data_IF_212368608916
#
_entry.id   IF_212368608916
#
_cell.length_a   1.000
_cell.length_b   1.000
_cell.length_c   1.000
_cell.angle_alpha   90.00
_cell.angle_beta   90.00
_cell.angle_gamma   90.00
#
_symmetry.space_group_name_H-M   'P 1'
#
loop_
_entity.id
_entity.type
_entity.pdbx_description
1 polymer ?
#
# COMPACT_ATOMS: atom_id res chain seq x y z
N UNK A 1 -19.32 -32.05 3.63
CA UNK A 1 -19.53 -32.88 4.78
C UNK A 1 -20.19 -31.47 5.27
N UNK A 2 -21.08 -31.93 5.50
CA UNK A 2 -21.97 -30.76 6.41
C UNK A 2 -22.29 -30.27 7.37
N UNK A 3 -21.91 -28.56 7.16
CA UNK A 3 -21.76 -27.54 8.51
C UNK A 3 -23.02 -27.54 9.18
N UNK A 4 -23.24 -28.54 9.79
CA UNK A 4 -24.20 -28.00 11.08
C UNK A 4 -23.42 -28.47 13.23
N UNK A 5 -23.06 -27.42 12.89
CA UNK A 5 -22.11 -27.15 13.65
C UNK A 5 -22.82 -26.08 14.82
N UNK A 6 -24.78 -26.11 15.15
CA UNK A 6 -25.40 -25.38 15.88
C UNK A 6 -24.79 -25.56 17.56
N UNK A 7 -23.67 -25.52 17.66
CA UNK A 7 -23.42 -25.60 19.37
C UNK A 7 -22.56 -24.74 19.17
N UNK A 8 -23.17 -23.94 20.42
CA UNK A 8 -22.50 -22.26 21.41
C UNK A 8 -21.17 -22.34 21.31
N UNK A 9 -20.62 -21.58 20.33
CA UNK A 9 -19.39 -21.80 20.56
C UNK A 9 -18.81 -20.87 21.71
N UNK A 10 -17.78 -21.05 22.48
CA UNK A 10 -16.62 -20.95 23.38
C UNK A 10 -15.85 -19.31 23.25
N UNK A 11 -16.41 -19.05 21.89
CA UNK A 11 -15.91 -17.53 21.20
C UNK A 11 -16.36 -16.33 22.30
N UNK A 12 -15.09 -15.21 22.35
CA UNK A 12 -16.09 -14.39 22.71
C UNK A 12 -17.17 -13.47 21.56
N UNK A 13 -17.72 -12.78 21.67
CA UNK A 13 -18.46 -12.29 20.74
C UNK A 13 -17.85 -11.61 19.42
N UNK A 14 -16.51 -10.64 19.39
CA UNK A 14 -15.54 -10.70 18.79
C UNK A 14 -15.27 -12.04 18.18
N UNK A 15 -14.60 -13.13 18.73
CA UNK A 15 -14.50 -13.73 17.76
C UNK A 15 -15.49 -14.75 16.91
N UNK A 16 -16.93 -14.64 17.59
CA UNK A 16 -18.42 -14.66 16.43
C UNK A 16 -18.62 -14.13 15.46
N UNK A 17 -18.58 -12.61 15.81
CA UNK A 17 -18.69 -11.42 14.68
C UNK A 17 -17.33 -11.91 13.44
N UNK A 18 -16.32 -12.28 13.83
CA UNK A 18 -15.28 -12.68 12.56
C UNK A 18 -15.64 -13.76 12.11
N UNK A 19 -16.50 -14.87 12.60
CA UNK A 19 -16.29 -16.51 12.32
C UNK A 19 -17.24 -16.34 11.04
N UNK A 20 -18.19 -14.97 10.92
CA UNK A 20 -18.86 -14.91 9.49
C UNK A 20 -18.11 -14.49 8.14
N UNK A 21 -16.70 -13.89 8.31
CA UNK A 21 -15.74 -13.43 7.65
C UNK A 21 -14.92 -14.33 7.44
N UNK A 22 -14.88 -15.63 8.01
CA UNK A 22 -13.82 -17.06 7.62
C UNK A 22 -13.49 -17.13 6.36
N UNK A 23 -14.61 -17.59 5.55
CA UNK A 23 -14.80 -17.87 4.42
C UNK A 23 -13.75 -17.40 3.44
N UNK A 24 -13.96 -16.06 3.31
CA UNK A 24 -12.95 -15.24 2.58
C UNK A 24 -11.41 -15.70 2.77
N UNK A 25 -10.99 -15.61 4.41
CA UNK A 25 -9.78 -15.45 4.76
C UNK A 25 -9.16 -17.15 4.56
N UNK A 26 -9.86 -17.87 4.95
CA UNK A 26 -9.71 -19.68 4.22
C UNK A 26 -9.04 -19.25 2.81
N UNK A 27 -9.95 -19.24 1.95
CA UNK A 27 -9.95 -19.08 0.57
C UNK A 27 -9.33 -18.34 0.20
N UNK A 28 -8.83 -17.08 0.98
CA UNK A 28 -7.03 -16.46 0.58
C UNK A 28 -5.78 -17.14 0.72
N UNK A 29 -5.95 -18.23 1.90
CA UNK A 29 -5.00 -18.56 2.20
C UNK A 29 -4.82 -19.77 1.71
N UNK A 30 -6.00 -20.30 1.05
CA UNK A 30 -5.59 -21.32 0.46
C UNK A 30 -5.01 -21.17 -1.44
N UNK A 31 -5.31 -19.48 -1.59
CA UNK A 31 -4.78 -19.23 -3.18
C UNK A 31 -3.31 -19.10 -2.80
N UNK A 32 -3.14 -18.20 -1.63
CA UNK A 32 -1.54 -17.88 -1.43
C UNK A 32 -0.88 -19.16 -1.07
N UNK A 33 -1.59 -20.55 -0.70
CA UNK A 33 -0.97 -21.73 -1.37
C UNK A 33 -0.54 -22.43 -2.07
N UNK A 34 -1.30 -22.19 -3.19
CA UNK A 34 -1.48 -22.43 -4.85
C UNK A 34 -0.59 -21.30 -5.86
N UNK A 35 0.75 -20.58 -5.05
CA UNK A 35 1.22 -19.40 -5.75
C UNK A 35 1.75 -19.96 -6.96
N UNK A 36 1.69 -19.51 -7.59
CA UNK A 36 3.14 -20.11 -9.20
C UNK A 36 4.07 -19.75 -8.57
N UNK A 37 5.05 -20.96 -8.89
CA UNK A 37 6.61 -21.23 -9.00
C UNK A 37 7.09 -21.97 -10.28
N UNK A 38 8.06 -21.14 -10.97
CA UNK A 38 8.22 -21.77 -12.28
C UNK A 38 8.91 -23.12 -12.10
N UNK A 39 9.34 -24.06 -11.13
CA UNK A 39 9.68 -25.18 -11.36
C UNK A 39 8.78 -25.94 -10.52
N UNK A 40 8.00 -25.16 -9.22
CA UNK A 40 7.53 -26.36 -8.35
C UNK A 40 6.15 -26.25 -8.12
N UNK A 41 5.02 -24.86 -9.18
CA UNK A 41 3.83 -25.28 -9.35
C UNK A 41 3.88 -24.07 -10.68
N UNK A 42 4.34 -24.59 -11.45
CA UNK A 42 3.52 -24.13 -12.86
C UNK A 42 2.13 -23.85 -13.13
N UNK A 43 1.54 -24.64 -13.04
CA UNK A 43 -0.13 -24.26 -12.87
C UNK A 43 -0.56 -23.28 -11.66
N UNK A 44 -0.13 -22.56 -10.77
CA UNK A 44 0.12 -21.85 -9.18
C UNK A 44 -1.01 -20.49 -10.06
N UNK A 45 -1.48 -19.85 -8.97
CA UNK A 45 -1.68 -18.66 -9.05
C UNK A 45 -0.73 -17.86 -9.40
N UNK A 46 -0.69 -16.87 -10.26
CA UNK A 46 0.40 -15.90 -10.87
C UNK A 46 -0.70 -13.90 -10.37
N UNK A 47 -0.20 -14.15 -9.03
CA UNK A 47 -0.47 -13.12 -8.36
C UNK A 47 0.11 -11.73 -8.38
N UNK A 48 -0.58 -10.66 -9.28
CA UNK A 48 -0.42 -9.65 -9.86
C UNK A 48 -1.15 -8.43 -8.83
N UNK A 49 -2.29 -8.62 -8.19
CA UNK A 49 -3.01 -7.59 -7.64
C UNK A 49 -2.53 -7.25 -6.47
N UNK A 50 -1.28 -7.83 -5.78
CA UNK A 50 -0.63 -7.84 -4.27
C UNK A 50 -0.03 -6.39 -4.86
N UNK A 51 0.66 -5.53 -3.96
CA UNK A 51 2.04 -4.55 -4.22
C UNK A 51 3.16 -4.77 -3.66
N UNK A 52 4.14 -6.22 -4.63
CA UNK A 52 5.14 -6.82 -4.77
C UNK A 52 5.84 -5.89 -5.43
N UNK A 53 7.38 -5.79 -4.79
CA UNK A 53 8.47 -5.49 -5.88
C UNK A 53 9.67 -6.68 -5.49
N UNK A 54 9.34 -7.22 -6.71
CA UNK A 54 10.45 -8.67 -6.70
C UNK A 54 11.73 -8.26 -7.64
N UNK A 55 11.68 -6.81 -8.46
CA UNK A 55 12.77 -6.57 -9.00
C UNK A 55 14.23 -6.63 -8.36
N UNK A 56 14.22 -6.83 -7.15
CA UNK A 56 15.59 -6.45 -6.48
C UNK A 56 16.09 -7.87 -5.81
N UNK A 57 14.90 -8.68 -5.49
CA UNK A 57 15.15 -9.70 -4.79
C UNK A 57 16.41 -10.38 -5.24
N UNK A 58 17.03 -10.11 -6.02
CA UNK A 58 18.75 -10.93 -5.65
C UNK A 58 19.95 -10.75 -5.31
N UNK A 59 19.69 -9.31 -6.22
CA UNK A 59 20.61 -8.46 -5.19
C UNK A 59 20.04 -8.11 -3.28
N UNK A 60 19.04 -8.16 -3.44
CA UNK A 60 19.05 -8.18 -1.77
C UNK A 60 19.49 -9.46 -1.72
N UNK A 61 19.39 -10.66 -1.83
CA UNK A 61 19.76 -12.02 -1.21
C UNK A 61 21.00 -12.03 -1.07
N UNK A 62 22.03 -11.67 -2.56
CA UNK A 62 23.23 -11.34 -2.50
C UNK A 62 23.97 -10.52 -1.47
N UNK A 63 23.32 -9.68 -1.21
CA UNK A 63 24.01 -8.56 -0.25
C UNK A 63 23.49 -8.52 1.22
N UNK A 64 22.30 -9.24 1.79
CA UNK A 64 22.22 -10.01 2.96
C UNK A 64 23.02 -10.60 3.29
N UNK A 65 22.90 -12.32 2.29
CA UNK A 65 24.11 -13.36 3.01
C UNK A 65 25.26 -12.68 3.04
N UNK A 66 26.13 -11.58 2.62
CA UNK A 66 27.46 -10.82 2.47
C UNK A 66 27.20 -10.02 4.19
N UNK A 67 26.42 -9.15 3.87
CA UNK A 67 26.62 -8.25 5.11
C UNK A 67 25.47 -8.56 6.52
N UNK A 68 24.80 -9.84 6.54
CA UNK A 68 24.08 -9.70 7.97
C UNK A 68 25.38 -10.24 8.66
N UNK A 69 25.61 -9.63 9.57
CA UNK A 69 26.30 -10.16 10.64
C UNK A 69 25.73 -10.10 12.11
N UNK A 70 24.60 -11.16 12.94
CA UNK A 70 24.07 -11.17 14.26
C UNK A 70 25.63 -11.23 14.99
N UNK A 71 25.29 -10.25 16.15
CA UNK A 71 25.68 -10.56 17.59
C UNK A 71 25.03 -11.40 18.55
N UNK A 72 26.03 -11.37 19.95
CA UNK A 72 24.98 -12.16 20.61
C UNK A 72 23.56 -11.35 21.39
N UNK A 73 24.13 -10.00 21.18
CA UNK A 73 22.75 -8.99 21.45
C UNK A 73 21.38 -9.55 20.71
N UNK A 74 21.80 -9.43 19.68
CA UNK A 74 20.57 -9.69 18.75
C UNK A 74 20.17 -11.13 19.04
N UNK A 75 20.60 -11.98 19.85
CA UNK A 75 19.57 -12.95 20.24
C UNK A 75 19.17 -12.53 21.82
N UNK A 76 18.55 -11.30 21.96
CA UNK A 76 17.70 -11.03 23.31
C UNK A 76 16.73 -10.11 23.18
N UNK A 77 16.03 -9.34 24.11
CA UNK A 77 15.42 -8.32 23.96
C UNK A 77 15.89 -7.01 23.38
N UNK A 78 17.23 -6.80 23.05
CA UNK A 78 17.72 -5.63 22.49
C UNK A 78 17.85 -4.66 23.61
N UNK A 79 17.72 -2.99 23.05
CA UNK A 79 17.85 -2.22 24.00
C UNK A 79 16.79 -0.74 23.97
N UNK A 80 15.33 -1.46 23.29
CA UNK A 80 14.76 -0.62 22.93
C UNK A 80 13.17 -1.10 22.92
N UNK A 81 12.17 -0.66 23.57
CA UNK A 81 10.42 -1.56 22.94
C UNK A 81 10.37 -0.95 22.29
N UNK A 82 11.05 0.28 21.65
CA UNK A 82 9.89 1.13 20.50
C UNK A 82 11.11 0.75 19.19
N UNK A 83 11.81 -0.31 19.61
CA UNK A 83 12.85 -0.37 18.30
C UNK A 83 14.40 0.12 18.95
N UNK A 84 15.53 -0.93 18.65
CA UNK A 84 17.06 -0.88 19.09
C UNK A 84 17.27 0.70 18.92
N UNK A 85 18.23 0.92 19.59
CA UNK A 85 19.14 2.53 19.03
C UNK A 85 19.90 2.10 17.96
N UNK A 86 20.54 0.62 17.74
CA UNK A 86 20.56 0.77 16.34
C UNK A 86 20.02 1.22 14.96
N UNK A 87 18.39 0.67 15.13
CA UNK A 87 17.86 0.59 13.87
C UNK A 87 16.89 1.93 14.18
N UNK A 88 16.60 2.45 15.16
CA UNK A 88 16.60 3.82 15.01
C UNK A 88 17.16 5.17 15.04
N UNK A 89 18.51 4.85 15.18
CA UNK A 89 19.32 5.61 14.49
C UNK A 89 19.51 5.96 13.33
N UNK A 90 19.64 4.77 12.63
CA UNK A 90 19.70 4.42 11.25
C UNK A 90 18.29 4.95 10.42
N UNK A 91 17.37 4.58 10.76
CA UNK A 91 16.10 4.79 10.03
C UNK A 91 15.89 6.65 10.26
N UNK A 92 16.14 7.41 11.74
CA UNK A 92 16.60 9.08 11.79
C UNK A 92 17.08 9.17 10.42
N UNK A 93 18.39 8.62 10.75
CA UNK A 93 19.59 8.99 9.26
C UNK A 93 18.99 8.78 8.36
N UNK A 94 18.23 7.75 7.71
CA UNK A 94 17.75 7.81 6.90
C UNK A 94 16.43 8.72 6.32
N UNK A 95 15.89 9.14 7.28
CA UNK A 95 14.33 10.20 6.61
C UNK A 95 15.21 11.55 6.82
N UNK A 96 16.28 11.96 7.72
CA UNK A 96 16.88 13.13 7.52
C UNK A 96 18.19 13.18 5.95
N UNK A 97 17.85 12.82 5.26
CA UNK A 97 18.56 12.16 4.20
C UNK A 97 17.94 11.93 3.03
N UNK A 98 16.72 11.55 3.29
CA UNK A 98 16.13 11.34 1.76
C UNK A 98 14.05 11.80 2.12
N UNK A 99 13.77 12.35 3.42
CA UNK A 99 12.62 13.06 3.62
C UNK A 99 12.95 14.29 3.81
N UNK A 100 13.86 14.81 4.20
CA UNK A 100 14.49 16.44 4.14
C UNK A 100 13.51 16.94 5.10
N UNK A 101 13.14 16.63 6.33
CA UNK A 101 12.48 17.05 7.19
C UNK A 101 12.63 18.32 7.75
N UNK A 102 12.09 19.41 8.02
CA UNK A 102 11.90 20.80 8.36
C UNK A 102 13.09 21.02 9.35
N UNK A 103 12.46 19.99 10.67
CA UNK A 103 13.23 19.74 11.59
C UNK A 103 13.88 18.39 11.71
N UNK A 104 15.27 17.88 12.15
CA UNK A 104 15.73 16.62 11.77
C UNK A 104 14.74 15.60 12.80
N UNK A 105 14.87 14.73 12.42
CA UNK A 105 14.31 13.27 13.13
C UNK A 105 15.07 12.30 13.65
N UNK A 106 14.58 12.41 15.19
CA UNK A 106 15.93 11.88 16.05
C UNK A 106 15.02 10.41 16.68
N UNK A 107 15.50 9.28 17.06
CA UNK A 107 15.11 8.58 17.60
C UNK A 107 14.23 8.44 18.82
N UNK A 108 13.68 9.40 19.32
CA UNK A 108 13.20 9.47 20.19
C UNK A 108 11.52 9.90 19.74
N UNK A 109 11.77 9.94 18.38
CA UNK A 109 10.73 10.79 17.44
C UNK A 109 9.64 8.91 17.24
N UNK A 110 10.35 8.03 16.88
CA UNK A 110 10.50 6.78 16.26
C UNK A 110 9.49 5.39 17.24
N UNK A 111 8.56 5.13 16.47
CA UNK A 111 7.96 3.52 16.70
C UNK A 111 8.31 3.08 15.69
N UNK A 112 8.65 1.61 15.87
CA UNK A 112 9.03 0.81 15.09
C UNK A 112 7.78 -0.27 15.54
N UNK A 113 7.65 -1.43 14.43
CA UNK A 113 6.96 -2.48 14.84
C UNK A 113 7.01 -3.70 13.50
N UNK A 114 5.77 -4.13 13.45
CA UNK A 114 5.61 -5.55 12.85
C UNK A 114 5.47 -4.82 11.34
N UNK A 115 5.50 -4.29 11.01
CA UNK A 115 5.21 -3.60 9.32
C UNK A 115 4.21 -2.46 9.51
N UNK A 116 3.74 -1.76 8.81
CA UNK A 116 2.79 -0.69 8.68
C UNK A 116 1.39 -0.73 8.95
N UNK A 117 0.91 -2.23 9.10
CA UNK A 117 -0.41 -2.13 9.40
C UNK A 117 -0.69 -2.42 10.88
N UNK A 118 0.14 -3.38 11.51
CA UNK A 118 -0.04 -3.19 12.97
C UNK A 118 0.47 -1.77 13.64
N UNK A 119 1.39 -1.22 13.21
CA UNK A 119 1.73 -0.04 13.70
C UNK A 119 0.56 1.04 13.51
N UNK A 120 -0.32 1.08 12.40
CA UNK A 120 -1.25 1.87 12.07
C UNK A 120 -2.42 1.53 13.09
N UNK A 121 -3.12 0.33 13.02
CA UNK A 121 -3.58 -0.39 14.15
C UNK A 121 -3.45 0.14 15.56
N UNK A 122 -2.23 0.45 15.85
CA UNK A 122 -1.64 0.86 17.02
C UNK A 122 -1.84 2.09 17.39
N UNK A 123 -1.56 2.67 16.82
CA UNK A 123 -1.68 4.33 16.37
C UNK A 123 -3.22 4.94 16.54
N UNK A 124 -3.78 4.17 15.56
CA UNK A 124 -5.25 4.64 15.46
C UNK A 124 -6.04 4.18 16.82
N UNK A 125 -5.64 3.12 17.57
CA UNK A 125 -6.31 2.59 18.85
C UNK A 125 -6.08 3.78 19.70
N UNK A 126 -4.85 4.42 19.79
CA UNK A 126 -4.25 5.06 20.85
C UNK A 126 -5.15 6.80 20.54
N UNK A 127 -5.25 6.92 19.24
CA UNK A 127 -6.03 8.47 18.91
C UNK A 127 -7.79 8.47 18.82
N UNK A 128 -8.34 7.43 18.67
CA UNK A 128 -9.37 7.26 18.64
C UNK A 128 -10.14 6.01 19.24
N UNK A 129 -11.43 6.34 19.85
CA UNK A 129 -12.10 5.59 20.50
C UNK A 129 -13.33 3.83 19.08
N UNK A 130 -13.71 2.97 19.59
CA UNK A 130 -14.39 2.32 18.88
C UNK A 130 -15.82 3.07 18.83
N UNK A 131 -15.99 3.24 17.45
CA UNK A 131 -16.93 4.10 16.86
C UNK A 131 -16.39 5.29 15.55
N UNK A 132 -15.64 5.80 16.65
CA UNK A 132 -15.12 7.00 16.08
C UNK A 132 -14.41 6.40 14.48
N UNK A 133 -14.29 7.99 13.44
CA UNK A 133 -14.26 7.59 12.19
C UNK A 133 -12.94 8.51 11.57
N UNK A 134 -12.35 7.96 10.65
CA UNK A 134 -11.07 8.12 10.08
C UNK A 134 -11.40 8.38 8.31
N UNK A 135 -11.18 9.52 7.92
CA UNK A 135 -11.25 10.29 6.84
C UNK A 135 -10.25 9.66 6.01
N UNK A 136 -10.70 9.22 4.22
CA UNK A 136 -9.57 8.80 3.76
C UNK A 136 -10.58 9.20 2.11
N UNK A 137 -9.80 9.87 1.38
CA UNK A 137 -10.09 10.38 0.01
C UNK A 137 -9.98 8.72 -0.66
N UNK A 138 -10.89 8.93 -1.35
CA UNK A 138 -11.42 7.57 -2.39
C UNK A 138 -11.04 7.71 -3.87
N UNK A 139 -10.10 6.83 -4.42
CA UNK A 139 -9.83 5.69 -4.04
C UNK A 139 -8.72 5.84 -2.95
N UNK A 140 -8.51 4.62 -2.13
CA UNK A 140 -7.36 4.23 -1.35
C UNK A 140 -7.12 2.82 -0.72
N UNK A 141 -6.17 2.69 -0.71
CA UNK A 141 -5.78 1.67 -0.12
C UNK A 141 -6.64 0.51 0.79
N UNK A 142 -7.47 -0.80 0.41
CA UNK A 142 -8.03 -1.32 1.28
C UNK A 142 -7.61 -1.96 2.33
N UNK A 143 -5.96 -1.99 2.41
CA UNK A 143 -5.53 -2.35 3.77
C UNK A 143 -5.91 -1.35 5.26
N UNK A 144 -6.36 0.20 4.80
CA UNK A 144 -6.68 1.02 6.04
C UNK A 144 -8.04 0.43 7.08
N UNK A 145 -9.00 -0.30 5.66
CA UNK A 145 -9.92 -0.67 6.21
C UNK A 145 -9.51 -1.83 7.37
N UNK A 146 -8.71 -2.64 7.36
CA UNK A 146 -8.18 -3.91 7.77
C UNK A 146 -7.64 -3.33 9.27
N UNK A 147 -6.72 -2.01 9.07
CA UNK A 147 -6.02 -2.04 10.11
C UNK A 147 -6.67 -0.67 11.20
N UNK A 148 -7.92 -0.52 10.52
CA UNK A 148 -8.92 0.56 11.26
C UNK A 148 -9.82 -0.48 12.08
N UNK A 149 -10.41 -1.37 11.41
CA UNK A 149 -11.79 -1.92 11.96
C UNK A 149 -11.57 -3.08 12.54
N UNK A 150 -10.49 -3.98 12.53
CA UNK A 150 -10.42 -5.60 12.54
C UNK A 150 -10.18 -5.45 14.24
N UNK A 151 -9.75 -4.92 14.70
CA UNK A 151 -8.94 -4.90 15.98
C UNK A 151 -9.20 -3.75 17.02
N UNK A 152 -9.52 -2.31 16.39
CA UNK A 152 -10.06 -1.39 16.96
C UNK A 152 -11.90 -1.09 16.89
N UNK A 153 -12.60 -1.35 15.74
CA UNK A 153 -13.90 -0.63 15.74
C UNK A 153 -13.81 0.76 15.12
N UNK A 154 -13.21 0.90 14.36
CA UNK A 154 -12.91 2.32 14.09
C UNK A 154 -13.37 2.53 12.75
N UNK A 155 -14.07 2.97 12.08
CA UNK A 155 -14.68 3.33 10.96
C UNK A 155 -14.03 3.99 9.93
N UNK A 156 -13.79 3.47 8.93
CA UNK A 156 -12.85 4.30 7.84
C UNK A 156 -14.15 5.10 7.17
N UNK A 157 -14.27 6.27 6.97
CA UNK A 157 -14.84 6.90 5.94
C UNK A 157 -14.39 7.42 4.68
N UNK A 158 -14.56 6.52 3.75
CA UNK A 158 -14.05 6.88 2.46
C UNK A 158 -15.07 8.03 1.75
N UNK A 159 -14.40 9.19 1.51
CA UNK A 159 -15.01 10.01 0.57
C UNK A 159 -14.87 10.02 -0.76
N UNK A 160 -15.86 9.91 -1.66
CA UNK A 160 -15.48 9.83 -3.45
C UNK A 160 -15.07 11.42 -3.81
N UNK A 161 -13.82 10.74 -4.18
CA UNK A 161 -13.24 12.02 -4.84
C UNK A 161 -13.63 11.74 -6.49
N UNK A 162 -14.22 13.51 -7.02
CA UNK A 162 -14.03 13.25 -8.52
C UNK A 162 -12.67 13.12 -9.40
N UNK A 163 -12.49 12.38 -10.01
CA UNK A 163 -11.12 12.66 -11.02
C UNK A 163 -10.24 13.71 -11.70
N UNK A 164 -10.88 14.53 -11.52
CA UNK A 164 -11.16 15.80 -12.28
C UNK A 164 -10.13 16.95 -10.65
N UNK A 165 -10.49 16.51 -9.58
CA UNK A 165 -10.50 16.84 -8.31
C UNK A 165 -9.40 16.63 -7.84
N UNK A 166 -9.29 15.52 -7.65
CA UNK A 166 -7.99 13.95 -7.27
C UNK A 166 -6.75 15.01 -7.43
N UNK A 167 -5.74 14.95 -6.34
CA UNK A 167 -4.21 15.69 -6.54
C UNK A 167 -4.88 17.29 -6.37
N UNK A 168 -5.72 17.85 -5.99
CA UNK A 168 -6.10 19.54 -5.96
C UNK A 168 -6.33 19.90 -4.66
N UNK A 169 -6.29 20.86 -4.40
CA UNK A 169 -6.97 21.51 -2.68
C UNK A 169 -8.39 21.50 -2.58
N UNK A 170 -9.21 20.94 -3.76
CA UNK A 170 -10.54 20.81 -3.60
C UNK A 170 -10.94 19.52 -3.57
N UNK A 171 -10.01 18.29 -2.81
CA UNK A 171 -10.63 17.24 -2.33
C UNK A 171 -10.72 17.46 -0.95
N UNK A 172 -10.29 18.41 -0.44
CA UNK A 172 -10.64 19.33 0.93
C UNK A 172 -12.23 20.14 1.18
N UNK A 173 -12.81 20.37 -0.34
CA UNK A 173 -14.00 20.52 -0.05
C UNK A 173 -14.42 19.39 0.26
N UNK A 174 -14.33 18.36 -0.70
CA UNK A 174 -15.32 16.83 -0.46
C UNK A 174 -15.08 16.41 0.82
N UNK A 175 -13.77 16.05 1.77
CA UNK A 175 -13.49 15.75 2.75
C UNK A 175 -14.49 16.51 4.21
N UNK A 176 -14.40 17.49 4.03
CA UNK A 176 -15.34 18.56 4.89
C UNK A 176 -16.84 18.31 4.40
N UNK A 177 -17.07 17.80 3.34
CA UNK A 177 -18.43 17.39 3.55
C UNK A 177 -18.22 15.81 4.32
N UNK A 178 -17.50 15.28 4.11
CA UNK A 178 -17.51 13.62 4.53
C UNK A 178 -17.22 13.94 6.00
N UNK A 179 -16.86 14.86 6.45
CA UNK A 179 -16.26 15.46 7.78
C UNK A 179 -17.76 15.79 8.60
N UNK A 180 -18.82 16.89 7.58
CA UNK A 180 -19.93 16.99 8.21
C UNK A 180 -21.19 15.89 7.89
N UNK A 181 -21.08 15.19 7.14
CA UNK A 181 -22.25 13.99 7.11
C UNK A 181 -21.86 12.81 7.66
N UNK A 182 -20.71 12.91 8.51
CA UNK A 182 -20.32 11.60 9.71
C UNK A 182 -20.81 12.00 11.33
N UNK A 183 -20.43 13.76 10.93
CA UNK A 183 -20.86 14.17 12.55
C UNK A 183 -22.46 13.87 12.61
N UNK A 184 -22.79 14.34 11.32
CA UNK A 184 -24.65 14.43 11.39
C UNK A 184 -25.20 13.40 12.24
N UNK A 185 -24.10 12.05 11.37
CA UNK A 185 -24.94 10.45 11.69
C UNK A 185 -24.16 10.22 12.99
N UNK A 186 -23.26 10.68 13.99
CA UNK A 186 -22.93 10.82 15.18
C UNK A 186 -21.70 9.97 15.59
N UNK A 187 -20.84 10.42 13.92
CA UNK A 187 -19.23 10.00 14.26
C UNK A 187 -18.70 10.95 14.43
N UNK A 188 -17.97 10.96 15.41
CA UNK A 188 -16.62 11.84 15.71
C UNK A 188 -15.22 11.68 14.45
N UNK A 189 -14.94 12.54 14.03
CA UNK A 189 -13.46 12.16 13.09
C UNK A 189 -12.73 12.35 14.19
N UNK A 190 -11.75 11.95 13.64
CA UNK A 190 -10.52 12.04 14.93
C UNK A 190 -8.69 11.77 13.63
N UNK A 191 -8.75 11.64 12.50
CA UNK A 191 -7.69 11.87 11.77
C UNK A 191 -8.24 11.82 10.12
N UNK A 192 -7.36 12.12 9.85
CA UNK A 192 -7.39 12.25 8.03
C UNK A 192 -6.15 11.31 7.66
N UNK A 193 -6.43 9.72 6.87
CA UNK A 193 -5.25 9.36 6.57
C UNK A 193 -5.09 9.67 4.91
N UNK A 194 -3.96 10.50 4.47
CA UNK A 194 -3.51 10.22 3.30
C UNK A 194 -1.84 9.35 2.58
N UNK A 195 -1.89 8.70 1.88
CA UNK A 195 -0.97 7.93 1.49
C UNK A 195 -0.26 8.79 0.14
N UNK A 196 1.30 9.21 0.52
CA UNK A 196 1.72 10.12 -0.78
C UNK A 196 3.11 9.27 -0.89
N UNK A 197 3.51 8.89 -1.86
CA UNK A 197 2.76 8.72 -2.90
C UNK A 197 1.60 8.00 -2.94
N UNK A 198 0.18 8.14 -3.58
CA UNK A 198 -0.96 7.70 -3.64
C UNK A 198 -1.24 6.23 -4.07
N UNK A 199 -1.53 5.52 -3.30
CA UNK A 199 -1.99 3.74 -4.09
C UNK A 199 -4.06 4.16 -3.80
N UNK A 200 -4.46 3.68 -5.01
CA UNK A 200 -3.92 3.03 -5.70
C UNK A 200 -3.32 3.61 -7.06
N UNK A 201 -3.51 5.01 -7.43
CA UNK A 201 -3.08 5.96 -8.84
C UNK A 201 -1.63 6.19 -8.44
N UNK A 202 -0.90 6.01 -7.89
CA UNK A 202 0.29 5.83 -8.36
C UNK A 202 1.32 6.91 -8.54
N UNK A 203 0.90 8.19 -8.17
CA UNK A 203 1.43 9.95 -8.54
C UNK A 203 1.53 10.28 -6.73
N UNK A 204 2.74 10.68 -6.78
CA UNK A 204 2.76 12.13 -5.87
C UNK A 204 1.79 13.43 -5.61
N UNK A 205 1.54 13.71 -4.41
CA UNK A 205 0.80 14.80 -4.02
C UNK A 205 1.40 15.93 -4.28
N UNK A 206 0.82 17.09 -5.22
CA UNK A 206 1.91 18.45 -5.20
C UNK A 206 2.16 19.21 -3.52
N UNK A 207 2.98 19.90 -3.30
CA UNK A 207 3.04 20.14 -1.62
C UNK A 207 1.99 20.94 -1.34
N UNK A 208 1.24 21.93 -2.24
CA UNK A 208 0.51 22.89 -1.90
C UNK A 208 -0.69 22.18 -1.30
N UNK A 209 -1.09 20.88 -1.90
CA UNK A 209 -2.48 20.27 -1.45
C UNK A 209 -1.72 19.48 -0.10
N UNK A 210 -0.51 18.92 0.05
CA UNK A 210 -0.26 18.04 1.35
C UNK A 210 -0.38 19.35 2.51
N UNK A 211 0.05 20.82 2.39
CA UNK A 211 -0.21 21.76 3.13
C UNK A 211 -1.59 21.96 3.45
N UNK A 212 -2.76 21.52 2.47
CA UNK A 212 -4.14 22.06 2.32
C UNK A 212 -4.49 21.66 3.67
N UNK A 213 -3.98 19.54 3.67
CA UNK A 213 -4.21 18.62 4.69
C UNK A 213 -3.49 18.79 5.59
N UNK A 214 -2.78 18.92 6.44
CA UNK A 214 -2.23 19.77 7.09
C UNK A 214 -3.22 20.95 8.23
N UNK A 215 -3.36 21.83 7.11
CA UNK A 215 -4.28 22.64 7.27
C UNK A 215 -6.36 22.60 7.75
N UNK A 216 -6.65 21.40 7.64
CA UNK A 216 -7.70 21.07 7.10
C UNK A 216 -7.60 20.13 8.48
N UNK A 217 -6.79 19.57 8.73
CA UNK A 217 -6.41 19.12 10.17
C UNK A 217 -6.12 19.59 10.67
N UNK A 218 -5.69 21.11 11.09
CA UNK A 218 -5.39 21.82 12.15
C UNK A 218 -6.66 22.21 12.79
N UNK A 219 -7.45 23.13 11.66
CA UNK A 219 -8.97 23.72 11.16
C UNK A 219 -10.15 22.77 12.07
N UNK A 220 -9.90 21.42 11.94
CA UNK A 220 -10.77 20.42 12.49
C UNK A 220 -10.26 20.06 13.95
N UNK A 221 -9.13 20.30 14.63
CA UNK A 221 -8.60 19.63 15.76
C UNK A 221 -8.59 18.13 15.64
N UNK A 222 -8.39 17.85 14.48
CA UNK A 222 -8.12 16.06 13.49
C UNK A 222 -6.44 15.86 13.76
N UNK A 223 -6.06 14.66 13.84
CA UNK A 223 -4.74 13.97 13.10
C UNK A 223 -4.70 14.34 11.80
N UNK A 224 -3.25 14.30 11.06
CA UNK A 224 -3.02 14.00 9.99
C UNK A 224 -1.97 12.64 9.67
N UNK A 225 -1.99 11.37 9.43
CA UNK A 225 -1.38 10.40 9.09
C UNK A 225 -1.17 9.98 7.66
N UNK A 226 0.15 10.52 7.24
CA UNK A 226 0.93 10.80 6.05
C UNK A 226 1.13 9.30 5.72
N UNK A 227 1.08 8.57 5.09
CA UNK A 227 1.53 7.14 4.55
C UNK A 227 2.28 7.30 3.47
N UNK A 228 3.68 7.08 3.68
CA UNK A 228 4.68 7.36 2.76
C UNK A 228 5.98 6.45 2.27
N UNK A 229 5.02 5.14 2.41
CA UNK A 229 5.78 3.70 2.49
C UNK A 229 6.23 3.95 0.66
N UNK A 230 5.84 4.96 -0.25
CA UNK A 230 6.64 4.49 -1.48
C UNK A 230 7.63 5.45 -2.05
N UNK A 231 8.12 6.58 -0.75
CA UNK A 231 8.66 7.61 -0.83
C UNK A 231 9.88 7.73 -2.30
N UNK A 232 10.21 5.96 -2.24
CA UNK A 232 12.00 6.44 -3.00
C UNK A 232 11.27 5.64 -4.56
N UNK A 233 9.82 5.25 -4.81
CA UNK A 233 9.48 4.28 -5.82
C UNK A 233 9.03 5.50 -7.01
N UNK A 234 9.28 6.89 -6.85
CA UNK A 234 8.71 7.54 -8.06
C UNK A 234 9.67 7.51 -9.34
N UNK A 235 9.35 7.67 -10.29
CA UNK A 235 10.37 7.17 -11.64
C UNK A 235 9.76 8.16 -12.97
N UNK A 236 10.74 8.43 -14.00
CA UNK A 236 10.16 9.02 -15.22
C UNK A 236 9.78 8.15 -15.50
N UNK A 237 8.46 8.54 -17.01
CA UNK A 237 8.40 7.37 -17.73
C UNK A 237 8.21 7.75 -19.53
N UNK A 238 7.91 7.11 -20.39
CA UNK A 238 6.91 7.94 -22.02
C UNK A 238 6.22 8.12 -21.27
N UNK A 239 5.29 8.07 -20.59
CA UNK A 239 3.64 8.34 -20.65
C UNK A 239 3.68 9.40 -19.17
N UNK A 240 4.93 9.74 -18.53
CA UNK A 240 5.06 10.84 -17.34
C UNK A 240 6.48 11.34 -16.92
N UNK A 241 7.10 11.88 -18.28
CA UNK A 241 8.56 12.34 -18.56
C UNK A 241 8.59 13.08 -17.35
N UNK A 242 7.93 14.12 -16.71
CA UNK A 242 8.51 15.00 -15.42
C UNK A 242 7.31 14.54 -14.20
N UNK A 243 7.36 13.59 -13.36
CA UNK A 243 7.08 13.26 -12.22
C UNK A 243 6.79 14.34 -11.20
N UNK A 244 5.60 14.59 -10.80
CA UNK A 244 5.69 15.02 -9.62
C UNK A 244 6.54 14.72 -8.29
N UNK A 245 7.62 15.11 -8.02
CA UNK A 245 8.32 14.89 -7.11
C UNK A 245 7.99 14.35 -5.88
N UNK A 246 8.56 13.68 -4.85
CA UNK A 246 7.62 12.87 -3.46
C UNK A 246 7.97 14.01 -2.62
N UNK A 247 7.24 14.95 -1.59
CA UNK A 247 7.15 15.74 -1.08
C UNK A 247 7.45 15.05 0.39
N UNK A 248 7.42 14.89 1.49
CA UNK A 248 7.27 14.00 2.79
C UNK A 248 6.30 15.84 3.03
N UNK A 249 5.42 14.72 3.89
CA UNK A 249 5.05 15.99 5.37
C UNK A 249 6.16 16.38 5.90
N UNK A 250 6.65 15.76 6.82
CA UNK A 250 7.77 16.37 7.85
C UNK A 250 8.99 17.14 6.77
N UNK A 251 8.99 17.57 5.79
CA UNK A 251 9.58 18.48 5.37
C UNK A 251 8.55 20.23 4.88
N UNK A 252 7.78 20.12 5.78
CA UNK A 252 6.64 21.48 5.99
C UNK A 252 7.02 21.92 6.80
N UNK A 253 7.16 23.24 7.16
CA UNK A 253 7.19 24.48 7.99
C UNK A 253 5.79 24.62 8.45
N UNK A 254 5.48 23.30 8.91
CA UNK A 254 4.06 23.22 9.57
C UNK A 254 3.58 24.84 10.07
N UNK A 255 4.62 25.36 11.08
CA UNK A 255 4.05 26.53 12.08
C UNK A 255 4.08 27.60 11.02
N UNK A 256 4.54 28.06 9.97
CA UNK A 256 4.53 29.27 9.05
C UNK A 256 3.13 28.58 8.53
N UNK A 257 2.68 27.62 8.38
CA UNK A 257 1.46 27.61 7.83
C UNK A 257 0.17 27.69 8.94
N UNK A 258 0.73 27.68 9.92
CA UNK A 258 -0.62 28.09 11.33
C UNK A 258 -0.94 26.72 11.51
N UNK A 259 -0.16 25.65 11.61
CA UNK A 259 -0.71 24.07 11.85
C UNK A 259 0.31 23.52 13.32
N UNK A 260 -0.40 23.24 14.50
CA UNK A 260 0.40 22.68 15.29
C UNK A 260 0.98 21.41 15.05
N UNK A 261 2.08 21.13 14.83
CA UNK A 261 3.02 20.03 14.39
C UNK A 261 2.61 18.48 15.45
N UNK A 262 2.08 18.84 16.40
CA UNK A 262 1.67 18.00 17.60
C UNK A 262 0.97 16.61 16.42
N UNK A 263 0.33 17.55 15.82
CA UNK A 263 -0.80 16.90 14.79
C UNK A 263 -0.86 15.50 13.45
N UNK A 264 0.54 15.82 13.48
CA UNK A 264 1.02 15.61 11.85
C UNK A 264 1.81 14.59 11.91
N UNK A 265 1.65 13.83 11.50
CA UNK A 265 2.54 12.39 11.81
C UNK A 265 2.99 11.50 10.73
N UNK A 266 4.37 11.04 10.28
CA UNK A 266 4.47 9.95 8.83
C UNK A 266 4.38 8.41 9.34
N UNK A 267 4.42 7.80 8.19
CA UNK A 267 4.03 6.38 8.29
C UNK A 267 5.68 5.94 7.30
N UNK A 268 6.19 5.08 7.19
CA UNK A 268 7.06 4.11 6.21
C UNK A 268 7.50 3.26 6.79
N UNK A 269 8.28 2.43 6.13
CA UNK A 269 8.53 0.97 5.99
C UNK A 269 9.44 0.17 5.00
N UNK A 270 10.12 -0.82 5.47
CA UNK A 270 10.56 -1.71 4.64
C UNK A 270 10.01 -2.51 3.30
N UNK A 271 8.35 -2.42 3.16
CA UNK A 271 7.42 -3.35 2.42
C UNK A 271 7.82 -3.26 1.09
N UNK A 272 7.61 -1.53 0.87
CA UNK A 272 7.94 -1.35 -1.19
C UNK A 272 9.15 -0.79 -0.91
N UNK A 273 9.27 0.41 -0.84
CA UNK A 273 10.85 0.85 -1.25
C UNK A 273 11.92 -0.36 -1.27
N UNK A 274 11.93 -1.07 -0.40
CA UNK A 274 13.12 -1.63 -0.12
C UNK A 274 12.97 -3.39 -0.53
N UNK A 275 12.10 -3.33 -0.89
CA UNK A 275 11.38 -4.87 -1.80
C UNK A 275 11.21 -6.36 -0.37
N UNK A 276 10.94 -5.59 0.46
CA UNK A 276 11.09 -6.38 1.58
C UNK A 276 9.61 -6.60 2.53
N UNK A 277 8.47 -7.15 1.57
CA UNK A 277 7.42 -7.43 2.17
C UNK A 277 7.19 -8.75 3.36
N UNK A 278 8.12 -9.62 3.40
CA UNK A 278 8.22 -10.62 3.86
C UNK A 278 8.83 -10.21 5.77
N UNK A 279 9.44 -9.30 5.81
CA UNK A 279 10.67 -8.70 6.56
C UNK A 279 9.72 -8.50 8.00
N UNK A 280 8.69 -7.26 7.82
CA UNK A 280 7.78 -6.74 8.29
C UNK A 280 8.54 -5.89 9.28
N UNK A 281 9.00 -4.97 8.61
CA UNK A 281 9.17 -3.19 9.35
C UNK A 281 8.62 -2.09 8.63
N UNK A 282 8.18 -1.59 10.06
CA UNK A 282 7.57 -0.07 9.95
C UNK A 282 7.69 0.61 11.00
N UNK A 283 8.00 2.12 11.02
CA UNK A 283 8.17 2.86 11.36
C UNK A 283 6.98 4.33 11.74
N UNK A 284 6.39 4.58 12.37
CA UNK A 284 5.78 6.07 12.90
C UNK A 284 6.71 6.74 13.01
N UNK A 285 6.02 8.34 12.79
CA UNK A 285 7.34 9.32 13.26
C UNK A 285 6.57 10.33 13.40
N UNK A 286 6.45 10.67 14.89
CA UNK A 286 6.06 11.93 15.44
C UNK A 286 6.82 12.75 16.45
N UNK A 287 7.29 13.94 15.71
CA UNK A 287 8.14 15.14 15.89
C UNK A 287 7.98 15.96 16.99
N UNK A 288 6.64 15.88 17.39
CA UNK A 288 6.06 17.43 18.48
C UNK A 288 4.91 16.85 18.97
N UNK A 289 5.00 15.22 19.31
CA UNK A 289 3.64 14.95 20.70
C UNK A 289 4.11 14.01 21.21
N UNK A 290 5.29 14.25 22.21
CA UNK A 290 5.96 13.13 22.80
C UNK A 290 5.05 12.47 23.64
N UNK A 291 3.63 12.91 23.91
CA UNK A 291 2.71 12.14 24.74
C UNK A 291 2.18 11.18 24.14
N UNK A 292 1.92 11.31 22.49
CA UNK A 292 1.26 10.26 21.77
C UNK A 292 2.82 9.18 21.84
N UNK A 293 3.88 9.64 21.54
CA UNK A 293 5.40 8.35 21.40
C UNK A 293 4.89 7.37 23.01
N UNK A 294 4.79 8.56 24.06
CA UNK A 294 4.90 7.74 25.71
C UNK A 294 3.81 6.78 25.63
N UNK A 295 2.43 7.17 24.92
CA UNK A 295 1.49 6.15 25.30
C UNK A 295 1.93 4.94 23.94
N UNK A 296 2.10 5.42 22.86
CA UNK A 296 2.65 4.20 22.03
C UNK A 296 3.47 3.04 22.89
N UNK A 297 4.73 3.50 23.08
CA UNK A 297 5.42 3.05 23.93
C UNK A 297 5.04 2.00 25.36
N UNK A 298 3.87 2.24 25.72
CA UNK A 298 2.84 0.99 26.55
C UNK A 298 2.50 0.31 25.63
N UNK A 299 2.34 0.28 24.53
CA UNK A 299 1.76 -1.01 23.26
C UNK A 299 2.39 -1.49 22.62
N UNK A 300 3.78 -1.03 22.58
CA UNK A 300 4.67 -1.46 21.77
C UNK A 300 4.95 -2.74 21.92
N UNK A 301 5.00 -3.63 23.19
CA UNK A 301 5.36 -5.31 23.28
C UNK A 301 4.59 -5.96 22.36
N UNK A 302 3.85 -5.15 21.73
CA UNK A 302 2.77 -6.43 20.96
C UNK A 302 2.96 -6.63 19.57
N UNK A 303 3.93 -5.68 19.13
CA UNK A 303 4.10 -5.37 17.64
C UNK A 303 5.92 -4.87 17.99
N UNK A 304 6.51 -5.22 18.49
CA UNK A 304 8.32 -5.08 18.71
C UNK A 304 8.80 -6.07 16.96
N UNK A 305 9.46 -5.23 16.53
CA UNK A 305 10.23 -6.18 15.26
C UNK A 305 11.23 -6.52 15.19
N UNK A 306 11.42 -8.10 14.53
CA UNK A 306 12.23 -8.94 15.51
C UNK A 306 14.12 -8.43 15.20
N UNK A 307 14.57 -9.24 16.21
CA UNK A 307 16.19 -8.68 15.88
C UNK A 307 16.76 -8.95 14.59
N UNK A 308 16.68 -9.74 13.67
CA UNK A 308 16.73 -9.59 12.70
C UNK A 308 16.59 -9.26 11.65
N UNK A 309 15.31 -8.70 11.46
CA UNK A 309 14.70 -7.38 10.92
C UNK A 309 15.61 -6.36 10.70
N UNK A 310 15.53 -5.83 12.26
CA UNK A 310 16.42 -4.88 12.48
C UNK A 310 17.55 -4.93 12.61
N UNK A 311 18.26 -5.55 12.41
CA UNK A 311 19.78 -5.73 11.64
C UNK A 311 20.10 -5.67 10.52
N UNK A 312 18.76 -6.24 9.52
CA UNK A 312 18.88 -6.07 7.84
C UNK A 312 18.63 -4.64 7.89
N UNK A 313 17.73 -4.50 8.33
CA UNK A 313 17.19 -3.17 7.69
C UNK A 313 17.97 -1.76 8.21
N UNK A 314 18.52 -2.10 9.49
CA UNK A 314 19.91 -1.00 9.83
C UNK A 314 21.19 -0.90 9.09
N UNK A 315 21.47 -2.25 8.99
CA UNK A 315 22.45 -2.75 7.84
C UNK A 315 22.50 -2.17 6.23
N UNK A 316 21.78 -2.21 5.98
CA UNK A 316 21.03 -1.50 4.84
C UNK A 316 20.99 -0.07 4.54
N UNK A 317 20.60 0.43 5.57
CA UNK A 317 20.32 1.90 5.73
C UNK A 317 21.45 2.79 6.06
N UNK A 318 22.58 2.25 6.81
CA UNK A 318 24.01 2.41 6.98
C UNK A 318 24.67 2.56 5.87
N UNK A 319 24.72 1.78 4.77
CA UNK A 319 25.65 1.37 3.39
C UNK A 319 25.32 2.91 2.85
N UNK A 320 25.98 3.80 2.86
CA UNK A 320 26.47 4.97 2.29
C UNK A 320 26.91 4.97 1.04
N UNK A 321 27.33 3.66 0.35
CA UNK A 321 27.49 3.40 -0.71
C UNK A 321 26.84 2.48 -1.49
N UNK A 322 25.95 1.25 -1.09
CA UNK A 322 24.80 0.35 -1.65
C UNK A 322 23.48 1.20 -1.73
N UNK A 323 22.94 1.93 -0.84
CA UNK A 323 21.83 2.63 -0.38
C UNK A 323 21.85 3.44 -1.46
N UNK A 324 22.45 4.20 -2.11
CA UNK A 324 22.08 5.38 -2.85
C UNK A 324 22.06 4.56 -4.91
N UNK A 325 23.00 3.36 -4.55
CA UNK A 325 23.10 2.66 -6.08
C UNK A 325 21.69 1.71 -5.64
N UNK A 326 21.06 1.06 -4.81
CA UNK A 326 20.06 -0.01 -4.78
C UNK A 326 18.79 1.08 -4.99
N UNK A 327 18.43 1.99 -4.59
CA UNK A 327 17.40 2.91 -5.01
C UNK A 327 17.50 3.72 -6.37
N UNK A 328 18.65 4.19 -6.96
CA UNK A 328 18.76 4.30 -8.34
C UNK A 328 18.22 3.00 -9.17
N UNK A 329 19.03 2.18 -8.97
CA UNK A 329 18.77 0.84 -9.58
C UNK A 329 17.00 0.37 -9.45
N UNK A 330 16.24 0.16 -8.62
CA UNK A 330 15.00 0.16 -8.39
C UNK A 330 14.06 0.52 -9.14
N UNK A 331 14.56 2.31 -9.20
CA UNK A 331 13.61 3.33 -9.89
C UNK A 331 13.74 3.00 -11.46
N UNK A 332 15.04 2.87 -11.95
CA UNK A 332 15.23 2.25 -13.40
C UNK A 332 14.14 0.62 -13.50
N UNK A 333 14.49 -0.02 -12.80
CA UNK A 333 13.78 -1.41 -12.71
C UNK A 333 12.68 -1.25 -12.81
N UNK A 334 11.93 -0.27 -11.66
CA UNK A 334 10.25 0.06 -11.59
C UNK A 334 9.69 0.91 -13.03
N UNK A 335 10.94 2.06 -13.66
CA UNK A 335 9.98 2.48 -15.14
C UNK A 335 10.25 1.19 -16.33
N UNK A 336 11.47 0.36 -16.11
CA UNK A 336 11.33 -0.75 -17.36
C UNK A 336 10.19 -1.61 -17.21
N UNK A 337 10.17 -2.09 -16.23
CA UNK A 337 8.72 -2.80 -16.02
C UNK A 337 7.29 -2.01 -16.08
N UNK A 338 7.35 -1.01 -15.81
CA UNK A 338 6.26 0.11 -15.95
C UNK A 338 6.05 0.04 -17.82
N UNK A 339 6.80 0.45 -18.02
CA UNK A 339 7.02 0.94 -19.79
C UNK A 339 6.61 -0.61 -20.23
N UNK A 340 7.32 -1.85 -19.73
CA UNK A 340 6.84 -3.33 -20.70
C UNK A 340 5.06 -3.73 -20.43
N UNK A 341 4.75 -3.26 -18.85
CA UNK A 341 3.28 -3.91 -18.98
C UNK A 341 2.66 -3.06 -19.86
N UNK A 342 3.03 -1.40 -19.29
CA UNK A 342 1.71 -0.11 -20.54
C UNK A 342 1.93 -0.78 -21.81
N UNK A 343 3.29 -1.16 -22.55
CA UNK A 343 3.14 -1.56 -23.65
C UNK A 343 2.18 -2.82 -24.27
N UNK A 344 2.03 -3.61 -23.38
CA UNK A 344 0.74 -4.49 -23.60
C UNK A 344 -0.25 -4.39 -23.60
N UNK A 345 -0.62 -3.27 -22.45
CA UNK A 345 -1.82 -2.67 -22.70
C UNK A 345 -2.28 -2.13 -24.01
N UNK A 346 -0.94 -1.00 -24.26
CA UNK A 346 -1.52 -0.28 -25.36
C UNK A 346 -2.06 -1.19 -26.66
N UNK A 347 -1.13 -2.61 -26.84
CA UNK A 347 -1.14 -3.51 -27.67
C UNK A 347 -2.36 -4.03 -27.74
N UNK A 348 -2.99 -4.08 -26.63
CA UNK A 348 -4.55 -4.66 -26.52
C UNK A 348 -5.49 -3.78 -26.37
N UNK A 349 -5.20 -2.07 -26.72
CA UNK A 349 -6.17 -1.40 -26.55
C UNK A 349 -6.72 -0.92 -25.06
N UNK A 350 -5.81 -1.17 -24.09
CA UNK A 350 -6.75 -1.18 -22.86
C UNK A 350 -6.53 0.63 -22.11
N UNK A 351 -7.42 1.14 -21.62
CA UNK A 351 -7.06 2.27 -21.26
C UNK A 351 -6.57 2.28 -20.32
N UNK A 352 -5.56 3.36 -19.22
CA UNK A 352 -5.46 2.91 -17.78
C UNK A 352 -4.86 4.77 -17.08
N UNK A 353 -4.93 4.42 -16.03
CA UNK A 353 -4.08 5.85 -15.53
C UNK A 353 -2.71 5.86 -15.38
N UNK A 354 -2.02 6.80 -15.90
CA UNK A 354 -0.63 6.58 -16.29
C UNK A 354 -0.14 7.09 -14.60
N UNK A 355 1.13 6.06 -14.25
CA UNK A 355 1.61 6.42 -13.08
C UNK A 355 3.23 6.40 -13.42
N UNK A 356 3.47 7.13 -12.24
CA UNK A 356 4.83 7.52 -12.10
C UNK A 356 5.38 7.50 -10.58
N UNK A 357 4.79 6.42 -9.68
CA UNK A 357 4.89 6.22 -8.54
C UNK A 357 4.58 5.10 -8.10
N UNK A 358 5.65 4.25 -6.85
CA UNK A 358 4.84 2.88 -6.45
C UNK A 358 5.11 1.53 -7.65
N UNK A 359 4.29 0.93 -7.20
CA UNK A 359 4.69 -0.72 -7.68
C UNK A 359 3.26 -1.12 -8.78
N UNK A 360 2.32 -0.49 -9.07
CA UNK A 360 1.21 -0.37 -9.70
C UNK A 360 0.76 0.54 -10.57
N UNK A 361 -0.73 0.25 -11.95
CA UNK A 361 -1.36 1.21 -11.68
C UNK A 361 -2.89 0.51 -11.93
N UNK A 362 -3.48 1.72 -12.69
CA UNK A 362 -4.68 1.59 -13.17
C UNK A 362 -5.36 1.30 -14.14
N UNK A 363 -6.08 -0.25 -14.30
CA UNK A 363 -6.62 -0.27 -15.82
C UNK A 363 -8.04 -0.17 -15.79
N UNK A 364 -8.65 -0.08 -16.71
CA UNK A 364 -9.78 0.38 -17.36
C UNK A 364 -10.00 -0.85 -18.50
N UNK A 365 -10.71 -2.10 -17.82
CA UNK A 365 -11.64 -3.08 -18.31
C UNK A 365 -13.36 -2.67 -19.03
N UNK A 366 -13.31 -1.63 -18.66
CA UNK A 366 -14.98 -1.41 -19.42
C UNK A 366 -14.92 -1.32 -20.60
N UNK A 367 -14.27 -1.77 -21.50
CA UNK A 367 -13.75 -2.50 -22.72
C UNK A 367 -14.76 -3.76 -23.04
N UNK A 368 -13.93 -3.77 -22.42
CA UNK A 368 -13.44 -5.87 -22.00
C UNK A 368 -15.37 -5.91 -21.51
N UNK A 369 -15.84 -5.54 -20.65
CA UNK A 369 -16.84 -5.74 -19.89
C UNK A 369 -18.35 -5.20 -20.48
N UNK A 370 -17.73 -4.69 -21.11
CA UNK A 370 -19.15 -4.17 -21.82
C UNK A 370 -19.47 -4.45 -23.22
N UNK A 371 -18.62 -5.29 -23.67
CA UNK A 371 -18.56 -6.30 -25.21
C UNK A 371 -19.28 -7.55 -24.12
N UNK A 372 -20.58 -7.56 -23.92
CA UNK A 372 -21.69 -8.90 -23.63
C UNK A 372 -21.85 -9.70 -24.62
N UNK A 373 -21.48 -9.36 -25.85
CA UNK A 373 -21.88 -10.38 -27.03
C UNK A 373 -20.71 -11.20 -27.08
N UNK A 374 -19.59 -11.12 -26.48
CA UNK A 374 -17.87 -11.40 -26.56
C UNK A 374 -18.16 -11.97 -25.17
N UNK A 375 -18.39 -11.54 -24.39
CA UNK A 375 -17.62 -12.12 -22.48
C UNK A 375 -18.91 -12.45 -21.89
N UNK A 376 -20.32 -12.42 -22.27
CA UNK A 376 -20.93 -12.65 -21.75
C UNK A 376 -21.39 -14.16 -20.84
N UNK A 377 -21.07 -15.45 -21.94
CA UNK A 377 -21.13 -16.36 -21.67
C UNK A 377 -19.74 -16.61 -20.81
N UNK A 378 -18.57 -16.00 -20.86
CA UNK A 378 -17.34 -16.66 -20.78
C UNK A 378 -17.95 -16.14 -19.11
N UNK A 379 -18.00 -14.79 -19.10
CA UNK A 379 -17.80 -14.70 -17.12
C UNK A 379 -19.13 -15.11 -16.80
N UNK A 380 -20.17 -15.37 -17.21
CA UNK A 380 -21.52 -16.29 -16.59
C UNK A 380 -22.00 -14.72 -16.46
N UNK A 381 -22.60 -13.76 -17.13
CA UNK A 381 -22.89 -12.64 -16.59
C UNK A 381 -24.31 -12.57 -17.82
N UNK A 382 -24.91 -11.27 -17.71
CA UNK A 382 -25.71 -10.95 -18.60
C UNK A 382 -25.90 -9.59 -18.80
N UNK A 383 -26.51 -9.17 -19.58
CA UNK A 383 -26.99 -7.15 -19.97
C UNK A 383 -27.42 -6.76 -18.85
N UNK A 384 -28.26 -7.28 -18.02
CA UNK A 384 -28.64 -6.82 -16.65
C UNK A 384 -27.64 -6.42 -15.56
N UNK A 385 -26.67 -7.31 -15.43
CA UNK A 385 -25.53 -6.75 -14.53
C UNK A 385 -25.10 -5.41 -14.58
N UNK A 386 -24.83 -5.13 -13.39
CA UNK A 386 -24.08 -3.65 -13.43
C UNK A 386 -22.53 -4.02 -13.40
N UNK A 387 -21.85 -2.42 -14.12
CA UNK A 387 -20.58 -2.79 -14.31
C UNK A 387 -19.96 -3.25 -12.65
N UNK A 388 -20.06 -3.15 -11.35
CA UNK A 388 -19.81 -3.83 -10.23
C UNK A 388 -19.35 -5.10 -10.03
N UNK A 389 -20.90 -5.89 -10.64
CA UNK A 389 -21.19 -6.99 -10.81
C UNK A 389 -20.17 -7.80 -12.07
N UNK A 390 -19.89 -7.35 -13.02
CA UNK A 390 -19.14 -7.41 -14.07
C UNK A 390 -17.60 -7.94 -13.53
N UNK A 391 -17.44 -6.79 -12.70
CA UNK A 391 -16.14 -6.61 -12.56
C UNK A 391 -15.61 -7.57 -11.52
N UNK A 392 -16.74 -7.69 -10.63
CA UNK A 392 -16.34 -9.34 -9.60
C UNK A 392 -16.14 -10.62 -10.73
N UNK A 393 -17.48 -10.93 -11.69
CA UNK A 393 -16.97 -11.92 -12.20
C UNK A 393 -15.69 -12.03 -13.16
N UNK A 394 -15.34 -10.92 -13.83
CA UNK A 394 -13.65 -11.12 -14.22
C UNK A 394 -12.83 -11.51 -13.02
N UNK A 395 -12.90 -10.95 -12.11
CA UNK A 395 -11.98 -11.38 -11.43
C UNK A 395 -11.90 -12.75 -10.86
N UNK A 396 -13.07 -13.01 -10.70
CA UNK A 396 -13.41 -14.51 -10.28
C UNK A 396 -13.38 -15.54 -11.39
N UNK A 397 -13.77 -15.14 -13.20
CA UNK A 397 -12.84 -16.02 -14.16
C UNK A 397 -11.19 -16.21 -14.14
N UNK A 398 -10.62 -15.15 -13.83
CA UNK A 398 -9.31 -14.50 -14.05
C UNK A 398 -8.54 -15.63 -12.77
N UNK A 399 -8.95 -15.50 -11.75
CA UNK A 399 -8.51 -16.51 -11.18
C UNK A 399 -8.92 -18.03 -11.43
N UNK A 400 -9.84 -18.00 -11.35
CA UNK A 400 -9.89 -19.80 -11.99
C UNK A 400 -8.99 -20.19 -13.02
N UNK A 401 -8.64 -18.86 -13.82
CA UNK A 401 -7.68 -19.31 -15.13
C UNK A 401 -6.19 -18.75 -14.38
N UNK A 402 -6.14 -18.59 -13.64
CA UNK A 402 -4.53 -18.76 -12.18
C UNK A 402 -3.91 -17.43 -12.33
N UNK A 403 -4.80 -16.24 -12.39
CA UNK A 403 -4.47 -15.18 -12.21
C UNK A 403 -5.34 -14.11 -11.35
N UNK A 404 -4.48 -13.72 -10.64
CA UNK A 404 -5.13 -12.85 -9.76
C UNK A 404 -4.81 -11.64 -9.86
N UNK A 405 -5.65 -10.44 -10.07
CA UNK A 405 -5.79 -8.83 -10.13
C UNK A 405 -6.75 -8.19 -9.07
N UNK A 406 -6.48 -6.76 -8.56
CA UNK A 406 -7.64 -6.52 -7.70
C UNK A 406 -8.36 -5.49 -8.25
N UNK A 407 -10.21 -5.88 -8.37
CA UNK A 407 -11.05 -5.39 -8.77
C UNK A 407 -10.83 -3.38 -8.40
N UNK A 408 -11.03 -2.77 -9.21
CA UNK A 408 -11.44 -1.32 -8.73
C UNK A 408 -12.38 -0.93 -7.34
N UNK A 409 -13.63 -1.90 -7.35
CA UNK A 409 -14.37 -1.73 -6.09
C UNK A 409 -13.29 -2.24 -4.35
N UNK A 410 -12.43 -3.22 -4.45
CA UNK A 410 -11.52 -3.25 -3.50
C UNK A 410 -10.51 -2.00 -2.83
N UNK A 411 -10.43 -1.23 -4.00
CA UNK A 411 -9.67 0.54 -3.44
C UNK A 411 -10.56 1.27 -3.66
N UNK A 412 -12.05 1.07 -3.12
CA UNK A 412 -13.38 2.04 -3.23
C UNK A 412 -13.48 3.04 -4.83
N UNK A 413 -12.74 2.84 -5.50
CA UNK A 413 -13.25 3.29 -7.01
C UNK A 413 -14.88 3.08 -7.16
N UNK A 414 -15.22 4.51 -6.93
CA UNK A 414 -17.38 4.58 -7.38
C UNK A 414 -16.99 3.99 -8.46
N UNK A 415 -16.70 3.85 -9.24
CA UNK A 415 -17.17 3.60 -10.52
C UNK A 415 -16.84 2.31 -10.93
N UNK A 416 -17.64 0.99 -11.95
CA UNK A 416 -17.18 -0.44 -11.96
C UNK A 416 -16.48 -0.40 -12.97
N UNK A 417 -15.74 -1.18 -13.22
CA UNK A 417 -14.82 -1.50 -14.44
C UNK A 417 -13.38 -1.03 -14.05
N UNK A 418 -13.05 -1.06 -13.26
CA UNK A 418 -11.91 -0.61 -13.07
C UNK A 418 -10.91 -1.65 -12.64
N UNK A 419 -9.08 -1.57 -12.58
CA UNK A 419 -8.70 -2.70 -12.01
C UNK A 419 -7.18 -2.61 -11.65
N UNK A 420 -6.95 -2.56 -10.66
CA UNK A 420 -5.35 -2.56 -10.13
C UNK A 420 -4.15 -3.74 -10.41
N UNK A 421 -3.66 -3.46 -11.54
CA UNK A 421 -2.71 -3.94 -11.80
C UNK A 421 -1.27 -3.98 -11.13
N UNK A 422 0.01 -4.89 -10.38
CA UNK A 422 0.98 -4.59 -10.23
C UNK A 422 2.15 -5.00 -11.14
N UNK A 423 2.84 -4.29 -11.76
CA UNK A 423 3.81 -3.97 -12.93
C UNK A 423 5.58 -4.27 -12.09
N UNK A 424 5.53 -4.37 -11.60
CA UNK A 424 6.95 -4.60 -10.30
C UNK A 424 7.05 -6.09 -9.97
N UNK A 425 6.70 -7.13 -10.79
CA UNK A 425 7.17 -8.46 -10.18
C UNK A 425 8.31 -9.15 -11.21
N UNK A 426 8.88 -9.71 -11.16
CA UNK A 426 10.21 -9.95 -12.15
C UNK A 426 9.66 -10.45 -13.61
N UNK A 427 10.21 -10.15 -14.76
CA UNK A 427 9.45 -10.80 -15.90
C UNK A 427 9.19 -11.74 -16.28
N UNK A 428 9.69 -12.86 -15.67
CA UNK A 428 9.70 -14.18 -16.24
C UNK A 428 8.27 -14.14 -15.23
N UNK A 429 7.80 -13.75 -14.27
CA UNK A 429 6.66 -13.33 -13.76
C UNK A 429 5.27 -13.61 -14.20
N UNK A 430 5.77 -11.95 -15.02
CA UNK A 430 4.26 -10.91 -15.41
C UNK A 430 4.50 -11.46 -16.55
N UNK A 431 5.32 -12.12 -17.63
CA UNK A 431 4.86 -12.72 -18.56
C UNK A 431 4.04 -14.07 -18.74
N UNK A 432 4.07 -14.61 -17.81
CA UNK A 432 3.19 -15.82 -17.03
C UNK A 432 1.38 -15.25 -17.06
N UNK A 433 1.80 -14.35 -15.94
CA UNK A 433 0.27 -13.51 -16.07
C UNK A 433 -0.21 -13.22 -17.37
N UNK A 434 0.24 -12.51 -17.83
CA UNK A 434 -0.27 -11.52 -19.00
C UNK A 434 -0.48 -12.42 -20.16
N UNK A 435 0.36 -13.66 -20.78
CA UNK A 435 0.25 -14.54 -21.38
C UNK A 435 -1.10 -15.50 -21.22
N UNK A 436 -1.39 -15.75 -19.65
CA UNK A 436 -2.68 -16.18 -19.12
C UNK A 436 -3.86 -15.42 -19.23
N UNK A 437 -3.85 -14.49 -19.22
CA UNK A 437 -5.21 -13.42 -19.09
C UNK A 437 -5.58 -13.42 -20.97
N UNK A 438 -4.62 -13.21 -21.86
CA UNK A 438 -4.85 -13.11 -23.16
C UNK A 438 -5.49 -15.09 -23.53
N UNK A 439 -4.88 -15.93 -23.22
CA UNK A 439 -5.49 -17.03 -23.29
C UNK A 439 -6.90 -17.18 -23.01
N UNK A 440 -7.11 -16.52 -21.89
CA UNK A 440 -8.20 -16.85 -21.06
C UNK A 440 -9.38 -16.15 -21.62
N UNK A 441 -9.17 -14.94 -22.26
CA UNK A 441 -9.91 -13.76 -22.62
C UNK A 441 -9.62 -14.11 -24.16
N UNK A 442 -9.20 -15.11 -24.95
CA UNK A 442 -9.35 -15.19 -25.97
C UNK A 442 -8.76 -13.93 -27.18
N UNK A 443 -7.56 -13.53 -26.63
CA UNK A 443 -6.76 -12.30 -27.07
C UNK A 443 -5.67 -12.70 -28.23
N UNK A 444 -5.17 -12.02 -29.31
CA UNK A 444 -3.73 -12.28 -30.02
C UNK A 444 -2.67 -12.27 -28.48
N UNK A 445 -1.81 -12.91 -29.42
CA UNK A 445 -0.29 -12.88 -28.25
C UNK A 445 0.62 -12.09 -28.52
N UNK A 446 0.71 -11.11 -27.36
CA UNK A 446 1.62 -9.79 -27.32
C UNK A 446 2.81 -10.68 -27.71
N UNK A 447 3.59 -10.31 -28.51
CA UNK A 447 5.27 -10.34 -28.62
C UNK A 447 5.95 -9.30 -28.33
N UNK A 448 6.38 -8.62 -27.43
CA UNK A 448 7.17 -7.94 -26.91
C UNK A 448 8.22 -7.34 -28.31
N UNK A 449 8.55 -6.24 -28.51
CA UNK A 449 9.56 -5.98 -29.60
C UNK A 449 10.97 -6.31 -28.22
N UNK A 450 11.89 -7.15 -28.74
CA UNK A 450 12.93 -6.91 -27.80
C UNK A 450 13.86 -6.17 -28.45
N UNK A 451 14.12 -5.15 -27.75
CA UNK A 451 14.34 -3.74 -27.88
C UNK A 451 16.20 -4.83 -27.86
N UNK A 452 17.27 -5.08 -28.69
CA UNK A 452 17.98 -5.60 -28.03
C UNK A 452 19.30 -4.17 -27.69
N UNK A 453 19.12 -4.25 -26.07
CA UNK A 453 20.18 -3.62 -25.73
C UNK A 453 21.54 -3.84 -25.35
N UNK A 454 22.52 -3.82 -27.13
CA UNK A 454 23.42 -3.97 -27.35
C UNK A 454 24.40 -2.75 -27.11
N UNK A 455 24.97 -2.79 -26.06
CA UNK A 455 26.29 -1.93 -25.61
C UNK A 455 26.23 -0.56 -24.86
#
# INVERSE_FOLDING_TARGET
MDDNRSGQTALSSYGQAKAETRKTALQLQKNMRDSYHEKTNIDGIVNIGVAENTLMYEDLREYFERNLHLTPTDFTYGDGLTGTMRLCTAVSRFLNSYFEPYRPVVPDHLIMGSGLMTVLSQVTRVIADPGDGILLASPYYQGFDVSFTVQNGIIPIGVPIPASDMFTVKELTHLKRGLQESTAKGITIKAVMLCNPHNPLGRCYPPDVIIAYCRFCEDHNIHLLSDEVYALSVFPSCDVPDPEPFVSVLSIDLEKHGVNPSRVHALYGMSKDFNANGFRAGVFVSQSNPMLIETLTVTTIFMVISSVTDTLWSTLLMDESYLPAFITKNQLLLRDAYEYVTSWLRFHNLPYIPSSAGHFLMVDLRPVLSDVDRYASLLSITPEHNMRERELALARFLLAHKVSIIPGANCHIAEGGWFRLTFSVRRDFIDVALGRIETALGWDKWQPQVKSFTS
#
